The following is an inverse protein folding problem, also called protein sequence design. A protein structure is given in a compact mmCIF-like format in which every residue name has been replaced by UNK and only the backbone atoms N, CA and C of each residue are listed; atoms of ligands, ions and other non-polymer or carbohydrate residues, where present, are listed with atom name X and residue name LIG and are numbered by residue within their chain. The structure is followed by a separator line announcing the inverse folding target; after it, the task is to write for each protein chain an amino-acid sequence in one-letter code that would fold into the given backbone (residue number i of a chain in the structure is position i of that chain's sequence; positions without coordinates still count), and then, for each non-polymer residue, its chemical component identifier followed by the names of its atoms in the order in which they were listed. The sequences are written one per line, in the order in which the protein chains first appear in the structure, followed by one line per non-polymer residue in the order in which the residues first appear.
data_IF_321788071302
#
_entry.id   IF_321788071302
#
_cell.length_a   1.000
_cell.length_b   1.000
_cell.length_c   1.000
_cell.angle_alpha   90.00
_cell.angle_beta   90.00
_cell.angle_gamma   90.00
#
_symmetry.space_group_name_H-M   'P 1'
#
loop_
_entity.id
_entity.type
_entity.pdbx_description
1 polymer ?
#
# COMPACT_ATOMS: atom_id res chain seq x y z
N UNK A 1 17.68 -36.90 -30.04
CA UNK A 1 17.02 -37.07 -28.60
C UNK A 1 17.97 -36.02 -28.27
N UNK A 2 18.46 -34.49 -27.87
CA UNK A 2 19.25 -33.68 -27.48
C UNK A 2 18.60 -33.89 -25.54
N UNK A 3 20.32 -33.91 -25.10
CA UNK A 3 20.17 -34.60 -23.84
C UNK A 3 20.75 -32.75 -23.47
N UNK A 4 19.48 -32.25 -23.14
CA UNK A 4 19.37 -31.12 -22.07
C UNK A 4 20.32 -31.08 -20.49
N UNK A 5 22.10 -30.95 -21.09
CA UNK A 5 22.51 -30.40 -19.25
C UNK A 5 22.10 -29.10 -18.26
N UNK A 6 21.29 -29.77 -17.27
CA UNK A 6 21.44 -28.79 -16.52
C UNK A 6 22.24 -28.82 -15.44
N UNK A 7 22.84 -27.30 -15.82
CA UNK A 7 24.04 -27.06 -15.14
C UNK A 7 23.62 -26.87 -13.42
N UNK A 8 23.68 -27.66 -12.54
CA UNK A 8 23.37 -26.96 -11.39
C UNK A 8 24.42 -26.15 -10.58
N UNK A 9 24.05 -24.74 -11.38
CA UNK A 9 24.53 -23.73 -10.52
C UNK A 9 24.08 -23.43 -8.35
N UNK A 10 25.05 -23.32 -7.95
CA UNK A 10 24.74 -23.87 -6.43
C UNK A 10 23.69 -22.97 -5.93
N UNK A 11 22.56 -23.03 -5.72
CA UNK A 11 21.45 -22.42 -5.13
C UNK A 11 21.56 -21.53 -3.54
N UNK A 12 22.28 -20.60 -4.05
CA UNK A 12 22.39 -19.80 -2.54
C UNK A 12 21.19 -19.56 -2.05
N UNK A 13 20.42 -20.45 -0.81
CA UNK A 13 19.12 -19.99 -0.38
C UNK A 13 19.27 -18.80 0.20
N UNK A 14 18.97 -17.78 -0.10
CA UNK A 14 18.42 -16.82 1.17
C UNK A 14 17.23 -16.56 1.48
N UNK A 15 17.21 -16.13 2.80
CA UNK A 15 16.23 -16.63 3.82
C UNK A 15 15.83 -14.97 3.72
N UNK A 16 14.42 -14.30 3.75
CA UNK A 16 14.09 -13.38 4.04
C UNK A 16 14.43 -12.07 4.40
N UNK A 17 15.13 -13.37 6.23
CA UNK A 17 15.70 -12.56 7.22
C UNK A 17 16.71 -13.35 7.76
N UNK A 18 17.89 -12.75 8.53
CA UNK A 18 18.38 -11.56 7.96
C UNK A 18 18.55 -12.00 6.16
N UNK A 19 18.48 -10.92 5.81
CA UNK A 19 18.62 -10.88 4.63
C UNK A 19 20.12 -9.71 3.82
N UNK A 20 21.49 -10.55 3.58
CA UNK A 20 22.00 -9.52 3.08
C UNK A 20 22.04 -8.81 1.65
N UNK A 21 21.33 -7.43 1.54
CA UNK A 21 21.49 -7.44 0.20
C UNK A 21 22.14 -6.86 -0.62
N UNK A 22 23.82 -7.05 -0.28
CA UNK A 22 24.75 -7.02 -1.38
C UNK A 22 25.38 -8.20 -2.03
N UNK A 23 25.03 -9.68 -1.37
CA UNK A 23 25.36 -10.52 -1.57
C UNK A 23 24.21 -11.31 -2.65
N UNK A 24 23.09 -10.93 -2.24
CA UNK A 24 21.68 -11.31 -2.66
C UNK A 24 21.72 -10.44 -4.21
N UNK A 25 22.01 -9.38 -4.32
CA UNK A 25 22.39 -8.65 -5.12
C UNK A 25 23.62 -8.82 -6.45
N UNK A 26 24.55 -9.77 -6.02
CA UNK A 26 25.93 -10.24 -6.46
C UNK A 26 25.43 -11.15 -7.11
N UNK A 27 24.23 -11.65 -6.30
CA UNK A 27 24.25 -13.28 -7.31
C UNK A 27 23.07 -13.31 -8.22
N UNK A 28 22.94 -12.33 -8.25
CA UNK A 28 20.96 -11.43 -8.97
C UNK A 28 20.06 -12.44 -8.13
N UNK A 29 20.12 -12.87 -6.88
CA UNK A 29 18.98 -13.78 -6.01
C UNK A 29 17.79 -13.31 -6.08
N UNK A 30 16.66 -14.11 -6.31
CA UNK A 30 15.24 -14.26 -6.26
C UNK A 30 14.78 -15.01 -4.89
N UNK A 31 13.58 -13.98 -4.21
CA UNK A 31 12.72 -14.42 -3.30
C UNK A 31 11.39 -14.34 -3.93
N UNK A 32 10.40 -14.96 -3.38
CA UNK A 32 8.85 -14.96 -3.31
C UNK A 32 8.75 -15.38 -2.24
N UNK A 33 7.44 -14.90 -1.42
CA UNK A 33 6.05 -15.64 -0.42
C UNK A 33 4.97 -15.75 -0.77
N UNK A 34 4.38 -16.59 0.01
CA UNK A 34 2.94 -16.31 -0.12
C UNK A 34 2.24 -16.96 0.98
N UNK A 35 2.18 -15.70 2.14
CA UNK A 35 2.17 -15.65 3.32
C UNK A 35 0.61 -15.17 4.01
N UNK A 36 0.12 -15.51 5.31
CA UNK A 36 -1.06 -15.14 5.89
C UNK A 36 -1.10 -14.04 5.63
N UNK A 37 -1.87 -12.62 5.28
CA UNK A 37 -1.54 -11.29 5.77
C UNK A 37 -1.67 -11.61 7.47
N UNK A 38 -2.22 -12.30 8.00
CA UNK A 38 -2.06 -12.37 9.70
C UNK A 38 -0.39 -11.97 10.45
N UNK A 39 0.36 -12.46 9.07
CA UNK A 39 1.93 -12.04 9.73
C UNK A 39 2.02 -10.50 9.92
N UNK A 40 1.81 -9.56 8.94
CA UNK A 40 2.00 -8.42 8.98
C UNK A 40 0.93 -7.74 9.40
N UNK A 41 1.46 -7.64 11.46
CA UNK A 41 0.96 -7.13 12.07
C UNK A 41 0.29 -5.46 12.16
N UNK A 42 0.64 -4.86 11.13
CA UNK A 42 -0.16 -3.44 10.99
C UNK A 42 -0.86 -3.46 10.16
N UNK A 43 -1.11 -3.69 8.65
CA UNK A 43 -1.97 -4.18 8.41
C UNK A 43 -3.36 -5.05 8.91
N UNK A 44 -2.80 -6.43 9.50
CA UNK A 44 -3.49 -7.07 10.18
C UNK A 44 -4.71 -6.35 11.43
N UNK A 45 -3.27 -5.51 11.90
CA UNK A 45 -4.67 -4.34 12.67
C UNK A 45 -5.65 -3.72 12.16
N UNK A 46 -5.30 -2.72 10.91
CA UNK A 46 -5.76 -2.10 9.68
C UNK A 46 -6.89 -2.66 9.52
N UNK A 47 -7.30 -3.92 9.58
CA UNK A 47 -8.39 -4.72 8.45
C UNK A 47 -9.17 -5.49 10.01
N UNK A 48 -9.11 -4.87 11.26
CA UNK A 48 -9.89 -5.07 12.27
C UNK A 48 -10.47 -6.71 12.24
N UNK A 49 -9.56 -8.20 12.31
CA UNK A 49 -10.21 -8.92 12.33
C UNK A 49 -10.70 -10.03 11.03
N UNK A 50 -10.84 -8.83 10.28
CA UNK A 50 -11.80 -9.31 8.99
C UNK A 50 -10.46 -9.75 7.84
N UNK A 51 -9.31 -9.78 8.57
CA UNK A 51 -8.07 -10.30 7.35
C UNK A 51 -8.04 -11.98 7.63
N UNK A 52 -8.51 -12.40 8.23
CA UNK A 52 -8.75 -14.11 7.93
C UNK A 52 -8.56 -14.98 6.86
N UNK A 53 -7.89 -15.33 6.71
CA UNK A 53 -7.85 -15.97 5.24
C UNK A 53 -6.88 -15.14 3.77
N UNK A 54 -7.04 -14.04 4.00
CA UNK A 54 -6.23 -13.26 3.31
C UNK A 54 -4.80 -13.44 2.80
N UNK A 55 -4.12 -13.17 2.15
CA UNK A 55 -2.81 -14.09 1.56
C UNK A 55 -2.10 -12.94 1.27
N UNK A 56 -0.83 -12.61 1.52
CA UNK A 56 0.50 -11.62 0.91
C UNK A 56 1.17 -12.60 -0.39
N UNK A 57 0.89 -12.13 -1.51
CA UNK A 57 1.85 -13.02 -2.48
C UNK A 57 3.17 -11.71 -2.71
N UNK A 58 4.20 -11.72 -2.94
CA UNK A 58 5.22 -11.47 -2.33
C UNK A 58 7.07 -11.82 -3.55
N UNK A 59 7.26 -10.81 -4.29
CA UNK A 59 8.92 -11.56 -5.12
C UNK A 59 9.81 -10.52 -4.76
N UNK A 60 10.94 -10.44 -4.77
CA UNK A 60 12.15 -10.25 -4.85
C UNK A 60 13.28 -10.23 -5.57
N UNK A 61 14.05 -9.31 -6.34
CA UNK A 61 14.85 -9.42 -6.74
C UNK A 61 15.66 -8.65 -6.88
N UNK A 62 17.70 -9.26 -6.62
CA UNK A 62 18.45 -8.48 -6.26
C UNK A 62 18.93 -8.17 -7.71
N UNK A 63 20.00 -7.01 -7.89
CA UNK A 63 20.22 -6.90 -8.99
C UNK A 63 21.46 -5.80 -8.45
N UNK A 64 22.59 -6.18 -9.10
CA UNK A 64 23.74 -5.11 -9.61
C UNK A 64 23.73 -4.44 -10.78
N UNK A 65 23.75 -2.55 -10.26
CA UNK A 65 23.91 -2.12 -11.59
C UNK A 65 24.76 -1.09 -11.00
N UNK A 66 25.74 -0.38 -12.73
CA UNK A 66 26.79 0.14 -12.84
C UNK A 66 26.03 1.77 -12.68
N UNK A 67 26.57 2.77 -12.22
CA UNK A 67 26.02 4.10 -12.48
C UNK A 67 26.57 4.44 -13.60
N UNK A 68 26.60 5.99 -14.09
CA UNK A 68 26.98 6.52 -15.66
C UNK A 68 28.30 6.92 -15.03
N UNK A 69 29.45 6.98 -14.03
CA UNK A 69 30.68 7.00 -13.24
C UNK A 69 31.13 5.43 -13.46
N UNK A 70 30.59 4.08 -13.25
CA UNK A 70 30.90 2.98 -13.65
C UNK A 70 30.81 2.12 -12.21
N UNK A 71 30.32 3.23 -10.96
CA UNK A 71 30.55 2.63 -10.20
C UNK A 71 29.09 1.64 -9.31
N UNK A 72 29.40 0.10 -8.89
CA UNK A 72 28.75 -0.59 -8.26
C UNK A 72 26.95 -0.20 -7.50
N UNK A 73 26.39 -0.63 -8.03
CA UNK A 73 24.94 0.55 -7.24
C UNK A 73 24.34 -1.17 -6.93
N UNK A 74 23.52 -1.36 -5.64
CA UNK A 74 22.76 -2.42 -5.13
C UNK A 74 21.60 -2.54 -5.34
N UNK A 75 20.53 -2.59 -6.14
CA UNK A 75 19.25 -2.65 -6.22
C UNK A 75 18.49 -3.95 -5.59
N UNK A 76 17.19 -3.61 -5.16
CA UNK A 76 15.90 -4.52 -5.23
C UNK A 76 15.00 -3.88 -5.83
N UNK A 77 13.99 -5.13 -6.16
CA UNK A 77 12.84 -4.82 -7.15
C UNK A 77 11.76 -6.11 -6.10
N UNK A 78 10.82 -5.10 -6.02
CA UNK A 78 9.83 -5.69 -5.03
C UNK A 78 8.79 -5.51 -5.48
N UNK A 79 7.61 -6.87 -5.77
CA UNK A 79 6.37 -6.60 -6.49
C UNK A 79 5.77 -7.27 -4.93
N UNK A 80 4.51 -6.78 -4.91
CA UNK A 80 3.57 -7.38 -3.10
C UNK A 80 2.11 -7.55 -3.92
N UNK A 81 1.47 -8.09 -3.78
CA UNK A 81 0.01 -8.01 -3.96
C UNK A 81 -0.58 -8.88 -2.84
N UNK A 82 -1.79 -7.77 -2.49
CA UNK A 82 -2.87 -8.15 -1.29
C UNK A 82 -4.25 -7.42 -1.78
N UNK A 83 -4.88 -8.54 -0.77
CA UNK A 83 -6.56 -7.65 -0.89
C UNK A 83 -6.66 -7.59 0.80
N UNK A 84 -6.57 -6.51 1.67
CA UNK A 84 -6.83 -6.19 2.42
C UNK A 84 -8.22 -5.94 2.88
N UNK A 85 -9.16 -6.91 3.70
CA UNK A 85 -10.56 -6.20 3.70
C UNK A 85 -10.67 -5.69 5.06
N UNK A 86 -11.22 -4.07 4.75
CA UNK A 86 -10.94 -2.94 5.73
C UNK A 86 -12.93 -2.74 5.77
N UNK A 87 -13.07 -1.62 6.86
CA UNK A 87 -14.59 -1.01 7.06
C UNK A 87 -14.71 -0.22 5.92
N UNK A 88 -15.30 0.12 5.09
CA UNK A 88 -16.00 1.45 4.34
C UNK A 88 -16.60 2.12 5.48
N UNK A 89 -15.51 3.68 5.19
CA UNK A 89 -16.11 4.43 6.32
C UNK A 89 -17.57 5.12 5.75
N UNK A 90 -17.97 4.49 4.43
CA UNK A 90 -19.36 5.28 4.30
C UNK A 90 -20.64 4.17 4.76
N UNK A 91 -20.78 3.01 4.58
CA UNK A 91 -21.82 1.92 4.65
C UNK A 91 -21.35 1.34 5.68
N UNK A 92 -20.10 1.33 6.66
CA UNK A 92 -19.76 0.65 7.83
C UNK A 92 -19.36 -1.10 7.26
N UNK A 93 -19.82 -1.56 5.74
CA UNK A 93 -19.41 -2.79 5.46
C UNK A 93 -18.16 -3.15 5.32
N UNK A 94 -17.85 -4.51 5.15
CA UNK A 94 -16.30 -5.14 5.07
C UNK A 94 -16.27 -4.63 3.43
N UNK A 95 -15.11 -3.72 2.75
CA UNK A 95 -14.49 -3.56 1.53
C UNK A 95 -13.15 -4.16 1.52
N UNK A 96 -13.03 -5.10 0.14
CA UNK A 96 -12.02 -5.28 -0.04
C UNK A 96 -11.26 -4.44 -0.94
N UNK A 97 -10.05 -4.10 -0.77
CA UNK A 97 -8.69 -3.19 -0.80
C UNK A 97 -7.53 -4.27 -1.34
N UNK A 98 -7.43 -3.39 -3.10
CA UNK A 98 -6.68 -4.47 -3.53
C UNK A 98 -5.59 -3.09 -2.89
N UNK A 99 -4.42 -4.10 -2.82
CA UNK A 99 -2.98 -3.34 -2.81
C UNK A 99 -2.07 -4.03 -3.80
N UNK A 100 -1.45 -3.30 -4.39
CA UNK A 100 -0.34 -3.67 -5.67
C UNK A 100 1.12 -2.60 -5.13
N UNK A 101 1.98 -3.63 -4.69
CA UNK A 101 3.32 -2.91 -4.98
C UNK A 101 4.30 -2.98 -6.00
N UNK A 102 5.04 -2.09 -6.66
CA UNK A 102 5.65 -2.25 -7.82
C UNK A 102 6.82 -1.68 -7.28
N UNK A 103 8.00 -1.57 -6.38
CA UNK A 103 9.29 -0.76 -6.59
C UNK A 103 10.45 -1.09 -6.16
N UNK A 104 11.55 -0.22 -6.72
CA UNK A 104 12.71 -0.53 -6.85
C UNK A 104 13.72 0.44 -5.84
N UNK A 105 14.27 -0.28 -5.28
CA UNK A 105 14.94 0.19 -4.03
C UNK A 105 16.12 0.50 -4.28
N UNK A 106 16.86 1.12 -4.08
CA UNK A 106 18.53 1.11 -4.28
C UNK A 106 19.57 1.44 -2.51
N UNK A 107 19.97 0.62 -2.27
CA UNK A 107 21.01 0.79 -1.47
C UNK A 107 21.82 1.67 -1.40
N UNK A 108 22.02 2.70 -0.29
CA UNK A 108 23.53 3.51 -0.09
C UNK A 108 23.99 3.45 1.12
N UNK A 109 24.97 3.63 1.23
CA UNK A 109 26.11 3.36 2.63
C UNK A 109 25.68 4.15 3.65
N UNK A 110 24.94 5.33 4.21
CA UNK A 110 24.52 5.33 4.87
C UNK A 110 23.85 6.40 5.21
N UNK A 111 22.95 6.94 6.30
CA UNK A 111 21.65 8.07 6.29
C UNK A 111 22.56 9.63 5.31
N UNK A 112 23.32 9.87 5.67
CA UNK A 112 24.16 11.48 4.93
C UNK A 112 23.56 11.28 3.45
N UNK A 113 23.95 9.98 2.97
CA UNK A 113 24.35 9.32 1.70
C UNK A 113 23.06 9.89 1.34
N UNK A 114 21.68 9.21 2.06
CA UNK A 114 20.58 9.25 1.34
C UNK A 114 19.65 10.30 1.47
N UNK A 115 20.23 10.99 2.32
CA UNK A 115 19.28 12.57 2.85
C UNK A 115 19.96 13.48 1.83
N UNK A 116 20.93 13.15 1.25
CA UNK A 116 21.90 14.66 0.43
C UNK A 116 21.43 14.20 -1.03
N UNK A 117 20.67 12.47 -1.60
CA UNK A 117 20.13 12.20 -2.83
C UNK A 117 18.85 12.08 -3.57
N UNK A 118 17.89 11.98 -1.89
CA UNK A 118 16.84 11.45 -1.80
C UNK A 118 15.96 12.51 -2.65
N UNK A 119 16.30 14.09 -2.32
CA UNK A 119 15.37 15.01 -3.82
C UNK A 119 16.00 14.83 -5.17
N UNK A 120 16.85 14.35 -5.04
CA UNK A 120 18.03 13.94 -6.88
C UNK A 120 17.45 12.87 -8.00
N UNK A 121 16.74 11.78 -7.11
CA UNK A 121 16.53 10.63 -7.41
C UNK A 121 15.55 10.10 -7.33
N UNK A 122 14.54 9.49 -8.32
CA UNK A 122 13.23 8.78 -8.44
C UNK A 122 12.53 7.41 -7.37
N UNK A 123 13.82 6.66 -7.68
CA UNK A 123 13.81 5.76 -6.42
C UNK A 123 14.05 5.96 -5.09
N UNK A 124 13.73 4.51 -4.16
CA UNK A 124 13.42 4.97 -2.82
C UNK A 124 14.83 4.42 -2.56
N UNK A 125 15.59 5.27 -1.42
CA UNK A 125 16.84 4.82 -0.87
C UNK A 125 16.63 4.44 0.31
N UNK A 126 17.26 3.09 0.73
CA UNK A 126 17.53 2.38 1.70
C UNK A 126 19.09 2.40 1.89
N UNK A 127 18.91 2.13 3.64
CA UNK A 127 20.19 2.06 4.11
C UNK A 127 21.02 0.62 4.37
N UNK A 128 22.52 0.71 3.94
CA UNK A 128 23.15 -1.03 3.81
C UNK A 128 23.31 -0.60 5.68
N UNK A 129 22.03 -1.23 6.21
CA UNK A 129 22.58 -1.78 7.81
C UNK A 129 22.28 -2.92 7.59
N UNK A 130 23.47 -3.38 8.88
CA UNK A 130 23.99 -4.68 8.77
C UNK A 130 22.83 -6.31 8.41
N UNK A 131 22.26 -5.91 8.72
CA UNK A 131 20.87 -7.26 8.77
C UNK A 131 19.69 -6.19 8.36
N UNK A 132 19.28 -6.75 7.17
CA UNK A 132 18.13 -6.12 6.55
C UNK A 132 17.18 -7.12 6.45
N UNK A 133 15.39 -6.58 6.97
CA UNK A 133 14.56 -7.32 7.38
C UNK A 133 13.64 -6.96 5.67
N UNK A 134 13.77 -7.95 4.49
CA UNK A 134 12.90 -8.03 3.95
C UNK A 134 11.58 -8.06 4.05
N UNK A 135 10.74 -9.00 4.87
CA UNK A 135 9.55 -8.74 5.92
C UNK A 135 9.03 -7.64 5.90
N UNK A 136 9.94 -7.11 6.42
CA UNK A 136 9.56 -5.59 6.85
C UNK A 136 9.10 -4.77 5.89
N UNK A 137 10.13 -4.62 5.03
CA UNK A 137 9.60 -4.06 3.71
C UNK A 137 8.51 -4.16 3.05
N UNK A 138 8.36 -5.15 3.14
CA UNK A 138 7.18 -5.99 2.22
C UNK A 138 5.80 -5.71 3.12
N UNK A 139 5.84 -5.14 4.61
CA UNK A 139 4.96 -4.99 4.64
C UNK A 139 4.64 -3.05 4.97
N UNK A 140 5.67 -2.40 5.01
CA UNK A 140 6.43 -1.16 4.82
C UNK A 140 5.48 -0.76 3.92
N UNK A 141 5.76 -1.37 2.40
CA UNK A 141 5.19 -1.13 1.70
C UNK A 141 3.55 -1.11 1.12
N UNK A 142 3.20 -2.10 1.53
CA UNK A 142 1.83 -2.47 1.98
C UNK A 142 0.93 -1.57 2.63
N UNK A 143 1.32 -1.19 3.59
CA UNK A 143 1.17 -0.04 4.78
C UNK A 143 0.51 1.19 3.77
N UNK A 144 1.72 1.65 3.42
CA UNK A 144 1.62 2.97 2.39
C UNK A 144 0.82 2.91 1.03
N UNK A 145 0.21 2.01 0.95
CA UNK A 145 -0.77 1.22 -0.76
C UNK A 145 -2.11 1.25 -0.06
N UNK A 146 -2.16 1.43 1.70
CA UNK A 146 -3.37 1.77 2.13
C UNK A 146 -3.89 2.91 1.49
N UNK A 147 -5.45 2.72 1.63
CA UNK A 147 -6.20 4.57 1.13
C UNK A 147 -6.42 5.14 2.59
N UNK A 148 -6.33 6.47 2.49
CA UNK A 148 -6.48 7.23 3.57
C UNK A 148 -8.07 7.01 4.21
N UNK A 149 -8.90 6.53 3.41
CA UNK A 149 -10.17 6.30 3.31
C UNK A 149 -10.96 5.13 2.68
N UNK A 150 -11.06 3.85 3.12
CA UNK A 150 -11.72 2.41 2.53
C UNK A 150 -13.25 2.81 2.74
N UNK A 151 -13.57 2.55 1.03
CA UNK A 151 -15.00 2.55 0.86
C UNK A 151 -14.96 2.02 -0.48
N UNK A 152 -16.24 1.53 -0.76
CA UNK A 152 -16.81 1.00 -1.85
C UNK A 152 -16.99 2.23 -2.81
N UNK A 153 -16.63 1.93 -3.89
CA UNK A 153 -16.96 2.67 -5.69
C UNK A 153 -18.67 2.77 -5.10
N UNK A 154 -19.34 1.54 -5.01
CA UNK A 154 -20.99 1.29 -5.05
C UNK A 154 -21.29 0.90 -3.73
N UNK A 155 -21.72 1.33 -2.40
CA UNK A 155 -21.67 0.96 -1.53
C UNK A 155 -23.33 0.00 -1.74
N UNK A 156 -22.97 -1.32 -0.92
CA UNK A 156 -24.09 -2.12 -1.39
C UNK A 156 -25.42 -2.09 -0.44
N UNK A 157 -25.44 -1.51 0.68
CA UNK A 157 -26.19 -0.87 1.62
C UNK A 157 -26.13 1.12 1.13
N UNK A 158 -27.20 1.30 0.74
CA UNK A 158 -27.58 2.89 0.60
C UNK A 158 -27.19 3.61 2.32
N UNK A 159 -26.12 4.39 3.01
CA UNK A 159 -26.39 4.78 4.30
C UNK A 159 -27.71 5.95 4.19
N UNK A 160 -28.06 5.93 5.07
CA UNK A 160 -28.46 6.89 5.40
C UNK A 160 -28.22 8.36 5.89
N UNK A 161 -28.68 9.48 4.59
CA UNK A 161 -28.08 10.74 4.43
C UNK A 161 -28.67 11.53 5.59
N UNK A 162 -29.62 11.25 6.53
CA UNK A 162 -29.97 11.69 7.60
C UNK A 162 -30.36 11.08 8.79
N UNK A 163 -30.17 11.59 9.99
CA UNK A 163 -30.66 11.29 11.18
C UNK A 163 -31.02 11.98 11.95
N UNK A 164 -32.75 12.12 12.47
CA UNK A 164 -33.18 13.39 13.40
C UNK A 164 -33.75 12.14 14.62
N UNK A 165 -33.58 12.95 15.59
CA UNK A 165 -34.53 12.39 17.22
C UNK A 165 -35.71 13.05 16.28
N UNK A 166 -36.86 12.19 17.20
CA UNK A 166 -38.43 12.34 16.61
C UNK A 166 -38.75 13.63 17.45
N UNK A 167 -38.07 14.10 18.33
CA UNK A 167 -38.57 15.84 18.77
C UNK A 167 -37.56 16.42 18.20
N UNK A 168 -36.93 16.30 17.14
CA UNK A 168 -36.16 17.33 16.49
C UNK A 168 -36.94 18.43 15.88
N UNK A 169 -38.28 17.62 14.93
CA UNK A 169 -39.31 18.67 14.55
C UNK A 169 -39.80 19.59 15.35
N UNK A 170 -40.25 19.63 16.46
CA UNK A 170 -40.87 19.92 17.16
C UNK A 170 -40.24 20.94 17.81
N UNK A 171 -38.72 20.77 18.42
CA UNK A 171 -37.96 21.97 18.62
C UNK A 171 -37.84 23.03 17.82
N UNK A 172 -37.59 22.68 16.29
CA UNK A 172 -37.18 23.44 15.57
C UNK A 172 -37.97 24.28 14.62
N UNK A 173 -38.91 23.91 14.99
CA UNK A 173 -40.32 24.24 14.20
C UNK A 173 -40.98 25.81 14.76
N UNK A 174 -40.27 26.12 15.71
CA UNK A 174 -40.28 27.76 16.28
C UNK A 174 -39.15 28.65 16.64
N UNK A 175 -38.35 28.07 15.60
CA UNK A 175 -36.77 28.87 15.51
C UNK A 175 -37.02 29.07 13.88
N UNK A 176 -36.38 30.37 13.45
CA UNK A 176 -36.11 30.73 12.47
C UNK A 176 -35.55 30.70 11.81
N UNK A 177 -35.29 29.66 10.86
CA UNK A 177 -33.84 29.04 9.92
C UNK A 177 -32.79 30.26 9.43
N UNK A 178 -31.88 30.19 10.17
CA UNK A 178 -30.43 30.94 10.11
C UNK A 178 -29.93 31.09 8.56
N UNK A 179 -30.22 30.11 7.78
CA UNK A 179 -29.63 30.04 6.34
C UNK A 179 -30.57 30.04 5.55
N UNK A 180 -31.96 30.88 5.87
CA UNK A 180 -33.12 31.14 5.07
C UNK A 180 -32.97 32.02 4.29
N UNK A 181 -31.93 32.97 4.31
CA UNK A 181 -31.37 33.92 3.93
C UNK A 181 -30.49 33.87 1.96
N UNK A 182 -29.88 32.61 2.23
CA UNK A 182 -29.79 31.69 1.18
C UNK A 182 -30.03 31.21 0.13
N UNK A 183 -31.37 31.17 0.14
CA UNK A 183 -32.42 31.00 -0.84
C UNK A 183 -32.34 32.12 -1.70
N UNK A 184 -32.15 33.48 -1.71
CA UNK A 184 -32.19 34.44 -2.37
C UNK A 184 -30.97 34.35 -2.78
N UNK A 185 -29.91 33.76 -2.78
CA UNK A 185 -28.54 33.48 -3.54
C UNK A 185 -28.45 32.52 -4.83
N UNK A 186 -29.52 31.76 -4.45
CA UNK A 186 -29.35 30.27 -5.35
C UNK A 186 -30.24 30.60 -6.97
N UNK A 187 -29.35 31.22 -7.92
CA UNK A 187 -30.15 31.50 -9.71
C UNK A 187 -31.18 30.31 -9.25
N UNK A 188 -32.59 31.51 -9.69
CA UNK A 188 -33.65 30.92 -9.83
C UNK A 188 -33.67 29.25 -10.81
N UNK A 189 -34.40 28.36 -10.39
CA UNK A 189 -34.53 27.55 -11.12
C UNK A 189 -35.78 27.53 -12.49
N UNK A 190 -34.58 27.87 -13.79
CA UNK A 190 -35.65 28.25 -15.09
C UNK A 190 -36.72 27.26 -15.04
N UNK A 191 -38.19 27.68 -15.37
CA UNK A 191 -39.02 26.60 -15.35
C UNK A 191 -38.83 25.92 -16.88
N UNK A 192 -39.13 24.69 -16.81
CA UNK A 192 -38.78 24.15 -18.01
C UNK A 192 -40.41 24.55 -18.58
N UNK A 193 -40.05 25.72 -20.03
CA UNK A 193 -41.38 25.99 -20.99
C UNK A 193 -42.26 24.60 -21.34
N UNK A 194 -43.08 24.94 -21.06
CA UNK A 194 -44.64 23.62 -21.75
C UNK A 194 -44.65 23.65 -23.01
#
# INVERSE_FOLDING_TARGET
MPRFSYTAGMKHEFAALPLDPRAFAQSSGQLSGNESLTRYQRIAQDCQHHGQGAMVAWSARGEMRADHLGHEEIWLHLLADASAPMICQRCLEVVDIALRVDRSFRFVADEETAAAQDDQVAEDLLVLAGEFDLQQLVEDELVLELPLIARHEVCPTQPPVSASDSDFGIAVAGRPNPFAVLAQLMPGKADPEK
#
